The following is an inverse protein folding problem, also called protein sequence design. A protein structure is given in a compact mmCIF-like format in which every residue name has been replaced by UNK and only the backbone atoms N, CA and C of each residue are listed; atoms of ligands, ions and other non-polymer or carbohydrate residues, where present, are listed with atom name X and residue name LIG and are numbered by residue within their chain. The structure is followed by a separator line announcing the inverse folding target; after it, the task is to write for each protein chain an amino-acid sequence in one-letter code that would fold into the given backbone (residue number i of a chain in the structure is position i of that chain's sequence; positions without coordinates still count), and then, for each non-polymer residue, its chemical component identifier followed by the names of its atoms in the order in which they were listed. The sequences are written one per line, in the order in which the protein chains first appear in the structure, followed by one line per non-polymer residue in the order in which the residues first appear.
data_IF_563660347487
#
_entry.id   IF_563660347487
#
_cell.length_a   1.000
_cell.length_b   1.000
_cell.length_c   1.000
_cell.angle_alpha   90.00
_cell.angle_beta   90.00
_cell.angle_gamma   90.00
#
_symmetry.space_group_name_H-M   'P 1'
#
loop_
_entity.id
_entity.type
_entity.pdbx_description
1 polymer ?
#
# COMPACT_ATOMS: atom_id res chain seq x y z
N UNK A 1 -21.70 32.97 -11.08
CA UNK A 1 -20.57 32.90 -10.21
C UNK A 1 -20.65 30.94 -9.24
N UNK A 2 -19.28 30.23 -8.96
CA UNK A 2 -19.21 28.89 -8.22
C UNK A 2 -20.66 28.07 -8.95
N UNK A 3 -19.73 27.39 -9.98
CA UNK A 3 -20.11 25.14 -9.79
C UNK A 3 -19.52 24.90 -8.62
N UNK A 4 -20.21 24.26 -8.15
CA UNK A 4 -19.53 23.19 -6.99
C UNK A 4 -19.65 21.61 -7.94
N UNK A 5 -18.57 21.78 -8.75
CA UNK A 5 -18.16 20.76 -8.83
C UNK A 5 -18.43 18.99 -7.82
N UNK A 6 -19.31 18.43 -8.14
CA UNK A 6 -19.93 17.49 -7.81
C UNK A 6 -18.45 16.11 -7.58
N UNK A 7 -18.10 15.76 -6.38
CA UNK A 7 -16.80 15.23 -5.94
C UNK A 7 -17.54 13.87 -5.93
N UNK A 8 -16.84 13.17 -7.15
CA UNK A 8 -17.17 12.06 -7.78
C UNK A 8 -17.59 11.08 -6.88
N UNK A 9 -18.11 10.89 -6.30
CA UNK A 9 -18.99 9.66 -5.50
C UNK A 9 -18.59 8.62 -5.32
N UNK A 10 -17.52 7.74 -4.59
CA UNK A 10 -16.71 6.86 -4.53
C UNK A 10 -17.60 6.02 -4.15
N UNK A 11 -18.14 4.71 -4.86
CA UNK A 11 -19.07 3.90 -4.12
C UNK A 11 -18.79 3.42 -2.82
N UNK A 12 -19.96 2.89 -2.09
CA UNK A 12 -19.35 1.97 -0.70
C UNK A 12 -18.77 0.64 -1.30
N UNK A 13 -17.58 0.42 -0.31
CA UNK A 13 -17.02 -0.71 -1.31
C UNK A 13 -16.90 -1.64 0.28
N UNK A 14 -18.48 -2.66 -0.27
CA UNK A 14 -18.60 -3.53 0.65
C UNK A 14 -17.69 -5.03 0.70
N UNK A 15 -16.51 -4.59 1.57
CA UNK A 15 -15.75 -5.67 1.38
C UNK A 15 -14.60 -5.62 2.60
N UNK A 16 -14.22 -4.36 2.89
CA UNK A 16 -12.96 -4.22 3.79
C UNK A 16 -13.19 -2.72 4.62
N UNK A 17 -12.80 -2.83 5.93
CA UNK A 17 -12.93 -1.63 6.72
C UNK A 17 -11.24 -1.15 6.35
N UNK A 18 -11.26 -0.23 6.55
CA UNK A 18 -9.74 0.66 5.86
C UNK A 18 -9.20 0.46 8.10
N UNK A 19 -8.32 0.53 8.24
CA UNK A 19 -7.73 0.68 9.92
C UNK A 19 -6.82 1.94 9.66
N UNK A 20 -6.02 1.78 8.93
CA UNK A 20 -4.69 2.54 8.86
C UNK A 20 -4.31 2.58 7.32
N UNK A 21 -3.68 3.47 6.98
CA UNK A 21 -2.42 3.78 5.74
C UNK A 21 -1.19 3.95 6.42
N UNK A 22 -0.38 3.01 5.57
CA UNK A 22 1.25 3.15 5.49
C UNK A 22 1.40 3.80 4.25
N UNK A 23 2.83 4.55 3.83
CA UNK A 23 3.44 5.30 2.65
C UNK A 23 4.49 5.18 2.98
N UNK A 24 5.05 5.17 1.97
CA UNK A 24 6.85 4.91 1.91
C UNK A 24 6.99 5.54 0.17
N UNK A 25 8.56 5.98 0.33
CA UNK A 25 8.72 6.06 -1.09
C UNK A 25 10.44 5.03 -1.17
N UNK A 26 10.46 4.92 -2.58
CA UNK A 26 12.05 4.43 -3.08
C UNK A 26 12.10 4.64 -4.66
N UNK A 27 13.41 4.44 -4.65
CA UNK A 27 14.47 5.20 -5.35
C UNK A 27 15.53 4.21 -5.76
N UNK A 28 15.37 3.81 -7.22
CA UNK A 28 16.34 3.06 -8.31
C UNK A 28 16.99 4.39 -9.16
N UNK A 29 18.37 4.73 -8.17
CA UNK A 29 19.08 6.07 -8.42
C UNK A 29 19.87 5.61 -9.96
N UNK A 30 19.96 4.73 -10.59
CA UNK A 30 21.18 4.36 -11.70
C UNK A 30 20.01 3.94 -12.64
N UNK A 31 18.18 4.14 -12.41
CA UNK A 31 17.68 3.96 -13.01
C UNK A 31 17.14 2.67 -14.35
N UNK A 32 17.86 1.35 -13.59
CA UNK A 32 17.47 0.06 -14.40
C UNK A 32 16.31 -1.00 -13.69
N UNK A 33 16.41 -0.85 -12.61
CA UNK A 33 15.20 -1.30 -12.40
C UNK A 33 13.52 -0.71 -11.51
N UNK A 34 12.56 -0.90 -11.61
CA UNK A 34 11.14 -0.48 -11.27
C UNK A 34 10.82 -0.86 -10.34
N UNK A 35 11.19 -2.18 -9.96
CA UNK A 35 10.80 -3.44 -9.43
C UNK A 35 11.67 -2.91 -8.01
N UNK A 36 12.91 -2.60 -7.87
CA UNK A 36 13.99 -2.75 -6.74
C UNK A 36 13.53 -1.24 -6.37
N UNK A 37 13.01 0.06 -6.78
CA UNK A 37 12.06 1.18 -6.47
C UNK A 37 11.13 0.63 -5.60
N UNK A 38 9.96 -0.11 -6.04
CA UNK A 38 9.27 -0.35 -5.68
C UNK A 38 9.17 -1.25 -4.38
N UNK A 39 9.98 -1.97 -4.65
CA UNK A 39 10.73 -2.96 -3.17
C UNK A 39 11.03 -2.34 -2.05
N UNK A 40 11.97 -1.11 -2.40
CA UNK A 40 12.49 -0.08 -1.45
C UNK A 40 10.96 0.75 -0.99
N UNK A 41 9.89 1.02 -1.84
CA UNK A 41 9.27 1.92 -1.12
C UNK A 41 8.34 1.09 -0.16
N UNK A 42 7.84 -0.40 -0.31
CA UNK A 42 7.25 -1.26 0.45
C UNK A 42 8.03 -1.04 1.44
N UNK A 43 8.99 -1.30 1.91
CA UNK A 43 9.87 -1.72 2.69
C UNK A 43 10.15 -0.49 3.72
N UNK A 44 10.07 1.15 3.00
CA UNK A 44 10.07 2.32 3.93
C UNK A 44 8.43 2.33 4.08
N UNK A 45 7.46 2.19 3.62
CA UNK A 45 6.64 1.95 4.23
C UNK A 45 6.08 1.26 5.80
N UNK A 46 6.47 0.25 5.63
CA UNK A 46 6.24 -0.85 6.89
C UNK A 46 7.91 -1.06 7.46
N UNK A 47 8.96 0.06 7.35
CA UNK A 47 9.99 -0.74 8.38
C UNK A 47 10.43 0.18 10.04
N UNK A 48 9.29 1.23 10.19
CA UNK A 48 9.69 1.66 11.00
C UNK A 48 8.08 2.20 12.25
N UNK A 49 7.59 1.25 11.68
CA UNK A 49 6.28 0.98 12.55
C UNK A 49 5.75 -0.73 12.55
N UNK A 50 5.72 -0.62 14.03
CA UNK A 50 4.79 -1.50 14.54
C UNK A 50 3.41 -1.92 14.83
N UNK A 51 2.88 -3.07 14.46
CA UNK A 51 1.29 -3.01 14.14
C UNK A 51 0.82 -4.31 15.64
N UNK A 52 1.34 -3.89 17.09
CA UNK A 52 1.60 -4.89 17.93
C UNK A 52 0.13 -5.18 18.41
N UNK A 53 -0.92 -4.47 18.37
CA UNK A 53 -2.14 -4.71 18.59
C UNK A 53 -3.55 -5.89 17.95
N UNK A 54 -2.43 -6.12 16.32
CA UNK A 54 -3.20 -7.27 15.98
C UNK A 54 -2.71 -8.89 16.31
N UNK A 55 -1.70 -8.77 16.87
CA UNK A 55 -0.97 -9.96 17.92
C UNK A 55 -1.72 -10.07 19.07
N UNK A 56 -1.55 -8.83 19.74
CA UNK A 56 -2.15 -8.89 21.15
C UNK A 56 -3.82 -8.93 21.43
N UNK A 57 -4.58 -9.00 20.20
CA UNK A 57 -6.18 -8.88 20.36
C UNK A 57 -6.90 -7.74 20.92
N UNK A 58 -5.96 -6.12 20.83
CA UNK A 58 -6.27 -5.59 21.20
C UNK A 58 -7.60 -4.76 20.52
N UNK A 59 -7.72 -5.02 19.45
CA UNK A 59 -8.58 -4.40 18.41
C UNK A 59 -9.91 -5.70 18.57
N UNK A 60 -11.00 -4.94 18.85
CA UNK A 60 -12.03 -6.26 18.86
C UNK A 60 -12.62 -6.48 17.42
N UNK A 61 -12.25 -7.82 17.52
CA UNK A 61 -12.92 -8.50 16.36
C UNK A 61 -12.20 -8.67 15.01
N UNK A 62 -11.21 -8.25 15.06
CA UNK A 62 -9.83 -8.19 14.01
C UNK A 62 -8.54 -8.83 14.15
N UNK A 63 -8.46 -10.00 13.97
CA UNK A 63 -7.15 -10.87 14.18
C UNK A 63 -6.25 -10.64 12.91
N UNK A 64 -4.79 -11.06 13.28
CA UNK A 64 -4.01 -10.74 12.39
C UNK A 64 -4.20 -11.84 10.81
N UNK A 65 -4.86 -13.01 11.35
CA UNK A 65 -5.45 -13.93 10.36
C UNK A 65 -6.24 -13.28 9.17
N UNK A 66 -7.31 -12.05 9.61
CA UNK A 66 -8.23 -11.50 8.96
C UNK A 66 -7.44 -10.06 8.43
N UNK A 67 -6.30 -9.96 9.04
CA UNK A 67 -5.89 -8.61 8.22
C UNK A 67 -5.62 -8.69 6.75
N UNK A 68 -6.38 -7.56 6.09
CA UNK A 68 -6.34 -7.75 4.59
C UNK A 68 -5.23 -6.59 4.22
N UNK A 69 -3.84 -6.82 3.52
CA UNK A 69 -3.59 -6.01 2.57
C UNK A 69 -4.02 -5.65 1.11
N UNK A 70 -4.05 -4.19 1.33
CA UNK A 70 -4.19 -3.48 0.14
C UNK A 70 -3.06 -2.35 -0.57
N UNK A 71 -2.49 -2.92 -1.10
CA UNK A 71 -1.04 -2.39 -2.10
C UNK A 71 -1.68 -1.16 -3.07
N UNK A 72 -1.39 -0.05 -3.31
CA UNK A 72 -1.38 1.24 -4.23
C UNK A 72 0.20 1.64 -4.58
N UNK A 73 0.31 0.77 -5.81
CA UNK A 73 1.75 1.85 -6.46
C UNK A 73 1.71 2.66 -6.88
N UNK A 74 2.30 4.00 -6.83
CA UNK A 74 2.28 4.77 -8.05
C UNK A 74 3.74 4.52 -8.95
N UNK A 75 4.06 4.05 -10.26
CA UNK A 75 4.90 3.94 -10.62
C UNK A 75 5.20 4.91 -11.77
N UNK A 76 6.40 5.58 -12.77
CA UNK A 76 6.70 5.72 -14.12
C UNK A 76 5.44 5.17 -15.03
N UNK A 77 5.05 5.51 -15.47
CA UNK A 77 3.76 4.87 -16.87
C UNK A 77 4.33 4.20 -17.92
N UNK A 78 5.71 4.58 -18.32
CA UNK A 78 6.95 4.15 -19.60
C UNK A 78 7.46 2.32 -18.77
N UNK A 79 7.44 2.49 -17.72
CA UNK A 79 8.42 1.66 -17.48
C UNK A 79 7.52 0.37 -16.60
N UNK A 80 6.08 0.62 -16.34
CA UNK A 80 4.82 0.17 -15.60
C UNK A 80 5.26 -1.47 -15.75
N UNK A 81 4.84 -1.94 -16.97
CA UNK A 81 5.10 -3.01 -17.84
C UNK A 81 6.12 -3.94 -16.73
N UNK A 82 7.51 -3.28 -16.79
CA UNK A 82 8.46 -4.10 -16.07
C UNK A 82 8.34 -4.80 -14.76
N UNK A 83 7.48 -4.10 -14.06
CA UNK A 83 7.50 -4.32 -12.71
C UNK A 83 7.22 -5.69 -11.90
N UNK A 84 7.96 -6.44 -11.37
CA UNK A 84 7.74 -8.03 -10.75
C UNK A 84 6.96 -7.77 -9.30
N UNK A 85 5.27 -7.60 -9.50
CA UNK A 85 4.69 -7.89 -8.70
C UNK A 85 5.45 -8.93 -7.39
N UNK A 86 5.28 -9.84 -8.27
CA UNK A 86 5.59 -11.24 -7.07
C UNK A 86 6.46 -11.18 -6.40
N UNK A 87 7.69 -10.24 -7.03
CA UNK A 87 9.18 -10.38 -5.95
C UNK A 87 8.69 -8.92 -4.71
N UNK A 88 7.56 -7.87 -4.82
CA UNK A 88 7.09 -6.76 -4.33
C UNK A 88 6.60 -7.36 -3.19
N UNK A 89 5.38 -8.48 -3.80
CA UNK A 89 4.66 -9.24 -2.53
C UNK A 89 5.36 -9.68 -1.35
N UNK A 90 6.85 -10.01 -1.64
CA UNK A 90 7.90 -10.97 -0.71
C UNK A 90 8.00 -9.86 0.56
N UNK A 91 8.26 -8.47 -0.12
CA UNK A 91 8.14 -7.78 1.18
C UNK A 91 7.66 -7.60 2.64
N UNK A 92 6.73 -7.93 2.31
CA UNK A 92 5.23 -8.38 3.32
C UNK A 92 5.28 -9.69 4.15
N UNK A 93 5.52 -9.53 5.26
CA UNK A 93 5.55 -10.88 6.28
C UNK A 93 3.81 -11.17 6.24
#
# INVERSE_FOLDING_TARGET
MASVAHAAAYPPRHDMKLLFVQMGTGYDQHGQDITIAAIRACENAIRSNSTPAFRTGAIPGVSYKQMKLKLKLGVPHSVKHELDLEQVKKVFP
#
